data_IF_251673124070
#
_entry.id   IF_251673124070
#
_cell.length_a   1.000
_cell.length_b   1.000
_cell.length_c   1.000
_cell.angle_alpha   90.00
_cell.angle_beta   90.00
_cell.angle_gamma   90.00
#
_symmetry.space_group_name_H-M   'P 1'
#
loop_
_entity.id
_entity.type
_entity.pdbx_description
1 polymer ?
#
# COMPACT_ATOMS: atom_id res chain seq x y z
N UNK A 1 -0.67 3.28 -3.28
CA UNK A 1 -2.49 3.08 -4.21
C UNK A 1 -2.47 1.87 -4.28
N UNK A 2 -1.31 1.02 -5.11
CA UNK A 2 -2.01 -0.35 -5.47
C UNK A 2 -1.90 -1.54 -4.46
N UNK A 3 -0.67 -1.51 -3.36
CA UNK A 3 -0.96 -2.73 -2.42
C UNK A 3 -2.43 -2.08 -1.73
N UNK A 4 -2.83 -1.12 -1.40
CA UNK A 4 -4.13 -0.61 -0.52
C UNK A 4 -5.83 -1.38 -1.49
N UNK A 5 -5.22 -1.01 -2.99
CA UNK A 5 -6.13 -0.99 -3.44
C UNK A 5 -6.63 -2.70 -3.67
N UNK A 6 -5.34 -3.91 -4.32
CA UNK A 6 -4.82 -4.95 -4.30
C UNK A 6 -5.89 -5.34 -2.60
N UNK A 7 -5.16 -5.07 -1.87
CA UNK A 7 -5.85 -5.56 0.01
C UNK A 7 -7.26 -5.09 -0.18
N UNK A 8 -7.67 -4.13 -0.16
CA UNK A 8 -9.08 -3.60 -0.35
C UNK A 8 -10.42 -4.52 -1.47
N UNK A 9 -9.55 -4.80 -2.22
CA UNK A 9 -10.35 -5.87 -3.25
C UNK A 9 -10.44 -7.49 -3.17
N UNK A 10 -9.41 -7.90 -1.79
CA UNK A 10 -9.33 -9.18 -1.27
C UNK A 10 -10.44 -8.74 0.01
N UNK A 11 -10.47 -8.02 0.68
CA UNK A 11 -11.10 -7.86 1.64
C UNK A 11 -12.48 -7.48 1.57
N UNK A 12 -12.90 -7.06 0.31
CA UNK A 12 -14.34 -6.68 -0.56
C UNK A 12 -14.66 -8.02 -1.06
N UNK A 13 -14.24 -9.10 -1.65
CA UNK A 13 -14.38 -10.42 -1.96
C UNK A 13 -14.76 -11.21 -0.77
N UNK A 14 -13.83 -10.79 0.34
CA UNK A 14 -14.05 -11.73 1.87
C UNK A 14 -15.18 -11.37 2.15
N UNK A 15 -15.89 -10.02 2.53
CA UNK A 15 -16.49 -9.70 2.75
C UNK A 15 -18.30 -9.89 2.26
N UNK A 16 -17.86 -10.14 1.16
CA UNK A 16 -19.35 -11.23 0.26
C UNK A 16 -19.77 -12.61 1.04
N UNK A 17 -18.79 -13.03 2.00
CA UNK A 17 -18.98 -14.56 2.55
C UNK A 17 -18.66 -14.49 3.55
N UNK A 18 -18.84 -13.26 4.63
CA UNK A 18 -18.39 -13.55 6.26
C UNK A 18 -18.45 -12.11 6.62
N UNK A 19 -18.95 -11.62 8.13
CA UNK A 19 -19.05 -9.92 8.45
C UNK A 19 -17.62 -9.93 8.28
N UNK A 20 -17.08 -8.80 7.74
CA UNK A 20 -15.70 -7.91 7.67
C UNK A 20 -15.44 -6.59 8.79
N UNK A 21 -15.19 -6.99 9.79
CA UNK A 21 -14.83 -5.90 10.74
C UNK A 21 -13.33 -5.40 10.74
N UNK A 22 -13.32 -3.96 11.35
CA UNK A 22 -11.51 -3.42 11.00
C UNK A 22 -11.46 -2.89 12.08
N UNK A 23 -10.37 -3.27 13.13
CA UNK A 23 -9.93 -2.02 14.81
C UNK A 23 -8.60 -1.60 14.06
N UNK A 24 -8.88 -0.58 13.91
CA UNK A 24 -7.70 0.93 13.67
C UNK A 24 -6.90 0.99 15.01
N UNK A 25 -5.44 0.72 14.93
CA UNK A 25 -4.49 1.35 16.13
C UNK A 25 -4.39 2.77 15.92
N UNK A 26 -3.01 2.77 16.23
CA UNK A 26 -3.08 4.58 16.70
C UNK A 26 -3.08 5.29 15.54
N UNK A 27 -2.58 4.44 14.20
CA UNK A 27 -2.84 5.56 12.70
C UNK A 27 -3.74 4.04 11.59
N UNK A 28 -4.54 5.00 11.25
CA UNK A 28 -5.15 4.26 10.25
C UNK A 28 -5.55 5.02 9.07
N UNK A 29 -4.78 5.92 8.29
CA UNK A 29 -4.94 7.12 7.29
C UNK A 29 -4.00 6.60 6.01
N UNK A 30 -4.57 7.21 4.85
CA UNK A 30 -4.47 7.20 3.81
C UNK A 30 -4.66 5.63 3.18
N UNK A 31 -3.74 4.79 2.40
CA UNK A 31 -3.70 3.52 2.13
C UNK A 31 -4.11 2.98 3.65
N UNK A 32 -4.36 2.76 4.68
CA UNK A 32 -5.27 2.82 5.83
C UNK A 32 -6.21 2.71 5.99
N UNK A 33 -6.79 3.78 5.39
CA UNK A 33 -8.08 4.15 5.87
C UNK A 33 -8.68 3.47 4.28
N UNK A 34 -8.07 3.42 3.03
CA UNK A 34 -8.47 2.71 1.59
C UNK A 34 -8.77 1.24 2.27
N UNK A 35 -7.84 0.79 2.63
CA UNK A 35 -8.10 -0.89 2.76
C UNK A 35 -9.48 -1.14 4.01
N UNK A 36 -9.70 -0.18 4.98
CA UNK A 36 -10.86 -0.30 5.91
C UNK A 36 -12.22 0.06 5.94
N UNK A 37 -12.18 1.15 4.46
CA UNK A 37 -13.30 1.76 4.07
C UNK A 37 -14.67 0.97 4.02
N UNK A 38 -14.32 -0.34 3.60
CA UNK A 38 -15.20 -1.30 2.43
C UNK A 38 -16.37 -2.26 3.81
N UNK A 39 -15.48 -1.62 5.20
CA UNK A 39 -15.69 -3.07 6.55
C UNK A 39 -17.10 -2.69 6.55
N UNK A 40 -17.72 -3.94 7.33
CA UNK A 40 -19.03 -3.98 7.65
C UNK A 40 -19.10 -2.98 8.60
N UNK A 41 -18.22 -3.01 9.66
CA UNK A 41 -17.66 -1.87 10.89
C UNK A 41 -16.40 -1.86 10.99
N UNK A 42 -16.03 -0.64 11.47
CA UNK A 42 -14.74 0.31 12.04
C UNK A 42 -14.68 0.62 13.22
N UNK A 43 -13.96 0.01 13.89
CA UNK A 43 -13.96 0.37 15.10
C UNK A 43 -12.23 1.20 15.38
N UNK A 44 -12.28 2.45 16.33
CA UNK A 44 -11.10 3.18 16.58
C UNK A 44 -11.04 3.54 17.42
N UNK A 45 -10.01 3.98 18.40
CA UNK A 45 -9.98 4.98 19.56
C UNK A 45 -10.03 6.55 18.98
N UNK A 46 -10.84 7.73 20.30
CA UNK A 46 -10.94 8.37 19.97
C UNK A 46 -9.81 9.47 19.73
N UNK A 47 -8.50 9.15 19.83
CA UNK A 47 -7.29 9.77 19.79
C UNK A 47 -6.92 8.99 18.66
N UNK A 48 -7.12 7.94 17.79
CA UNK A 48 -6.76 7.19 16.04
C UNK A 48 -6.60 8.13 14.92
N UNK A 49 -5.42 8.54 14.75
CA UNK A 49 -5.37 9.24 13.27
C UNK A 49 -6.00 8.63 12.07
N UNK A 50 -6.79 8.67 11.06
CA UNK A 50 -7.55 8.55 9.98
C UNK A 50 -7.61 9.21 9.47
N UNK A 51 -8.63 8.85 8.85
CA UNK A 51 -8.86 9.84 6.88
C UNK A 51 -7.75 10.18 6.66
N UNK A 52 -7.20 11.23 6.02
CA UNK A 52 -6.06 11.41 5.12
C UNK A 52 -6.50 10.88 3.51
N UNK A 53 -7.56 10.66 3.14
CA UNK A 53 -8.64 10.85 1.75
C UNK A 53 -7.58 11.78 1.00
N UNK A 54 -6.87 11.56 0.64
CA UNK A 54 -6.21 12.20 -0.60
C UNK A 54 -4.82 11.66 -1.32
N UNK A 55 -4.52 12.00 -2.18
CA UNK A 55 -3.33 11.96 -3.08
C UNK A 55 -2.21 12.86 -3.61
N UNK A 56 -1.26 12.89 -3.16
CA UNK A 56 -0.34 13.58 -3.84
C UNK A 56 0.73 13.16 -3.94
N UNK A 57 1.57 13.37 -5.16
CA UNK A 57 2.94 12.81 -5.66
C UNK A 57 4.05 14.21 -5.72
N UNK A 58 5.63 13.87 -5.36
CA UNK A 58 6.43 14.58 -5.64
C UNK A 58 7.67 14.17 -5.97
N UNK A 59 7.65 15.57 -7.54
CA UNK A 59 8.60 15.64 -8.23
C UNK A 59 9.54 16.70 -8.09
N UNK A 60 10.98 15.96 -8.21
CA UNK A 60 11.98 16.26 -7.72
C UNK A 60 12.98 16.74 -9.18
N UNK A 61 13.29 17.99 -9.53
CA UNK A 61 14.39 17.99 -10.23
C UNK A 61 15.51 18.57 -9.37
N UNK A 62 16.78 18.18 -9.67
CA UNK A 62 18.42 18.21 -9.52
C UNK A 62 19.13 18.46 -10.96
N UNK A 63 18.48 19.64 -11.57
CA UNK A 63 19.28 20.34 -12.72
C UNK A 63 19.69 20.92 -12.43
N UNK A 64 19.51 21.95 -11.70
CA UNK A 64 20.77 23.21 -10.93
C UNK A 64 21.72 22.60 -10.25
N UNK A 65 21.50 21.72 -9.36
CA UNK A 65 22.69 20.22 -8.85
C UNK A 65 23.60 20.51 -10.12
N UNK A 66 23.21 19.74 -10.24
CA UNK A 66 23.97 19.11 -11.82
C UNK A 66 24.69 19.54 -12.60
N UNK A 67 24.03 20.53 -13.15
CA UNK A 67 24.43 21.80 -14.31
C UNK A 67 25.69 22.86 -13.65
N UNK A 68 24.94 23.41 -11.91
CA UNK A 68 25.22 24.89 -11.91
C UNK A 68 26.14 24.79 -10.98
N UNK A 69 26.20 23.50 -10.31
CA UNK A 69 26.97 23.14 -8.89
C UNK A 69 28.09 22.40 -9.32
N UNK A 70 27.64 20.91 -9.87
CA UNK A 70 29.13 20.09 -10.05
C UNK A 70 29.40 19.90 -11.68
N UNK A 71 29.01 21.21 -12.65
CA UNK A 71 28.94 21.24 -13.90
C UNK A 71 29.37 20.19 -14.89
N UNK A 72 28.17 19.00 -14.79
CA UNK A 72 27.60 18.11 -14.97
C UNK A 72 26.48 18.21 -16.31
N UNK A 73 27.10 17.76 -17.24
CA UNK A 73 25.97 17.73 -18.64
C UNK A 73 25.36 16.69 -18.65
N UNK A 74 24.03 16.33 -18.95
CA UNK A 74 23.22 15.08 -19.39
C UNK A 74 23.24 15.24 -21.00
N UNK A 75 23.36 13.89 -21.46
CA UNK A 75 23.28 13.64 -23.06
C UNK A 75 21.55 12.36 -22.85
N UNK A 76 20.88 12.84 -23.66
CA UNK A 76 19.62 11.89 -23.84
C UNK A 76 19.46 10.97 -25.06
N UNK A 77 19.00 9.54 -25.30
CA UNK A 77 18.35 9.00 -26.36
C UNK A 77 17.32 8.41 -25.97
N UNK A 78 16.01 8.96 -27.27
CA UNK A 78 14.67 8.54 -26.18
C UNK A 78 14.21 7.94 -27.32
N UNK A 79 13.38 6.89 -27.03
CA UNK A 79 12.61 5.98 -28.36
C UNK A 79 11.49 6.81 -28.28
N UNK A 80 10.48 7.12 -27.73
CA UNK A 80 9.62 8.71 -27.50
C UNK A 80 9.50 10.02 -27.04
N UNK A 81 8.74 10.29 -26.96
CA UNK A 81 8.44 11.75 -26.34
C UNK A 81 8.53 12.16 -24.88
N UNK A 82 7.62 10.60 -23.96
CA UNK A 82 7.41 10.24 -23.00
C UNK A 82 8.98 9.55 -22.15
N UNK A 83 9.46 8.91 -22.60
CA UNK A 83 10.09 7.88 -22.41
C UNK A 83 10.76 8.09 -20.51
N UNK A 84 11.65 9.31 -20.92
CA UNK A 84 12.33 9.58 -19.81
C UNK A 84 11.62 10.79 -18.78
N UNK A 85 9.93 10.49 -18.74
CA UNK A 85 9.33 11.14 -17.60
C UNK A 85 9.73 10.85 -16.66
N UNK A 86 9.92 11.83 -15.37
CA UNK A 86 10.09 11.55 -14.25
C UNK A 86 11.45 11.15 -14.02
N UNK A 87 12.32 11.43 -14.89
CA UNK A 87 13.43 11.98 -14.79
C UNK A 87 13.81 12.91 -13.73
N UNK A 88 15.17 13.36 -12.83
CA UNK A 88 15.19 14.09 -11.78
C UNK A 88 16.79 15.29 -12.54
N UNK A 89 17.28 14.92 -13.65
CA UNK A 89 18.12 15.52 -14.40
C UNK A 89 17.32 16.87 -14.98
N UNK A 90 15.92 17.07 -15.12
CA UNK A 90 15.40 18.44 -15.86
C UNK A 90 13.96 18.17 -15.07
N UNK A 91 13.17 19.15 -15.31
CA UNK A 91 11.86 19.50 -14.72
C UNK A 91 11.45 18.98 -15.85
N UNK A 92 9.95 18.72 -15.03
CA UNK A 92 8.89 18.12 -16.12
C UNK A 92 8.31 19.35 -16.82
N UNK A 93 8.03 18.69 -18.59
CA UNK A 93 7.08 19.68 -19.30
C UNK A 93 5.92 19.58 -18.78
N UNK A 94 4.76 20.93 -19.18
CA UNK A 94 3.70 21.27 -19.26
C UNK A 94 3.06 20.02 -19.34
N UNK A 95 3.16 19.12 -20.70
CA UNK A 95 2.48 18.18 -20.81
C UNK A 95 2.58 16.66 -19.80
N UNK A 96 3.69 16.94 -19.56
CA UNK A 96 3.95 16.08 -18.61
C UNK A 96 3.58 15.74 -17.11
N UNK A 97 3.37 17.18 -16.48
CA UNK A 97 2.94 17.68 -15.69
C UNK A 97 1.58 16.67 -15.73
N UNK A 98 1.13 17.43 -16.91
CA UNK A 98 -0.62 17.14 -16.99
C UNK A 98 -0.95 15.70 -17.03
N UNK A 99 -0.16 14.94 -17.26
CA UNK A 99 -0.29 13.44 -17.78
C UNK A 99 -0.04 12.71 -16.13
N UNK A 100 0.98 13.32 -15.71
CA UNK A 100 1.06 12.91 -13.89
C UNK A 100 -0.22 13.61 -12.97
N UNK A 101 -0.63 15.04 -13.05
CA UNK A 101 -1.96 15.57 -12.63
C UNK A 101 -2.57 14.63 -12.69
N UNK A 102 -3.35 14.14 -14.11
CA UNK A 102 -4.35 13.65 -14.56
C UNK A 102 -4.15 12.36 -13.57
N UNK A 103 -3.38 11.43 -13.71
CA UNK A 103 -3.01 10.34 -13.15
C UNK A 103 -3.74 10.15 -11.46
N UNK A 104 -2.86 11.41 -11.01
CA UNK A 104 -3.59 11.69 -9.55
C UNK A 104 -4.95 12.17 -8.99
N UNK A 105 -5.42 12.72 -9.94
CA UNK A 105 -6.75 12.92 -10.20
C UNK A 105 -7.38 12.15 -10.01
N UNK A 106 -7.29 10.49 -11.56
CA UNK A 106 -7.79 9.52 -11.42
C UNK A 106 -7.58 8.61 -10.18
N UNK A 107 -6.69 8.66 -9.43
CA UNK A 107 -6.46 7.92 -8.23
C UNK A 107 -7.34 8.34 -6.68
N UNK A 108 -7.40 9.52 -7.11
CA UNK A 108 -8.23 9.89 -5.82
C UNK A 108 -9.89 9.96 -6.29
N UNK A 109 -10.28 9.97 -7.12
CA UNK A 109 -11.60 9.82 -8.03
C UNK A 109 -11.58 8.57 -7.85
N UNK A 110 -11.46 7.09 -7.79
CA UNK A 110 -10.76 6.14 -7.45
C UNK A 110 -11.56 6.10 -5.88
N UNK A 111 -10.07 6.38 -5.07
CA UNK A 111 -10.44 6.17 -3.57
C UNK A 111 -11.79 7.14 -2.99
N UNK A 112 -12.18 8.15 -3.81
CA UNK A 112 -13.28 8.73 -2.62
C UNK A 112 -14.56 8.26 -2.99
N UNK A 113 -14.88 7.30 -4.59
CA UNK A 113 -15.70 6.18 -5.02
C UNK A 113 -15.65 4.93 -4.02
N UNK A 114 -14.64 4.57 -3.58
CA UNK A 114 -14.57 3.34 -2.51
C UNK A 114 -15.13 3.64 -1.59
N UNK A 115 -14.54 4.87 -0.67
CA UNK A 115 -14.95 5.23 0.34
C UNK A 115 -16.69 6.06 0.44
N UNK A 116 -17.02 6.70 -0.84
CA UNK A 116 -17.99 6.64 -0.96
C UNK A 116 -19.33 5.65 -0.87
N UNK A 117 -18.75 4.58 -1.62
CA UNK A 117 -19.52 2.83 -1.40
C UNK A 117 -19.74 2.43 0.00
N UNK A 118 -18.19 2.27 0.38
CA UNK A 118 -18.29 1.46 1.47
C UNK A 118 -19.02 2.34 2.92
N UNK A 119 -18.86 3.49 3.15
CA UNK A 119 -19.46 4.62 3.87
C UNK A 119 -20.72 5.07 3.63
N UNK A 120 -21.13 4.37 2.67
CA UNK A 120 -22.91 4.62 1.93
C UNK A 120 -23.12 6.39 1.74
N UNK A 121 -22.34 6.89 1.57
CA UNK A 121 -22.40 8.53 1.36
C UNK A 121 -22.28 8.88 -0.15
N UNK A 122 -22.54 9.98 -0.26
CA UNK A 122 -21.78 10.56 -2.33
C UNK A 122 -21.01 11.24 -1.68
N UNK A 123 -19.98 10.61 -3.18
CA UNK A 123 -18.78 11.18 -3.65
C UNK A 123 -18.59 12.53 -3.42
N UNK A 124 -19.48 13.19 -3.34
CA UNK A 124 -19.25 14.99 -2.94
C UNK A 124 -19.15 15.02 -1.77
N UNK A 125 -19.77 14.09 -0.67
CA UNK A 125 -19.98 14.37 0.84
C UNK A 125 -18.32 13.71 1.22
N UNK A 126 -18.22 12.83 -0.14
CA UNK A 126 -16.49 11.90 1.24
C UNK A 126 -15.89 12.98 0.55
N UNK A 127 -15.75 13.86 -0.76
CA UNK A 127 -14.71 15.13 -1.04
C UNK A 127 -14.83 16.45 -0.47
N UNK A 128 -15.62 16.51 0.23
CA UNK A 128 -16.13 17.69 1.69
C UNK A 128 -15.05 17.68 2.59
N UNK A 129 -14.60 16.21 3.11
CA UNK A 129 -14.29 15.76 4.64
C UNK A 129 -13.07 15.16 3.34
N UNK A 130 -12.51 15.00 2.84
CA UNK A 130 -11.54 14.27 1.90
C UNK A 130 -10.50 15.59 1.40
N UNK A 131 -9.57 15.33 0.58
CA UNK A 131 -8.68 16.15 -0.16
C UNK A 131 -7.49 16.43 0.70
N UNK A 132 -7.17 15.50 1.83
CA UNK A 132 -6.05 15.20 2.33
C UNK A 132 -6.31 15.08 3.70
N UNK A 133 -7.40 15.93 4.29
CA UNK A 133 -7.52 15.91 5.65
C UNK A 133 -7.49 15.12 6.72
N UNK A 134 -7.02 15.36 7.76
CA UNK A 134 -6.53 14.36 8.75
C UNK A 134 -7.82 14.34 9.77
N UNK A 135 -7.86 13.03 10.31
CA UNK A 135 -9.11 13.44 11.52
C UNK A 135 -8.86 12.40 12.61
N UNK A 136 -9.21 12.86 13.98
CA UNK A 136 -8.77 12.57 14.85
C UNK A 136 -10.19 11.12 14.98
N UNK A 137 -10.01 10.05 15.78
CA UNK A 137 -11.57 9.37 15.56
C UNK A 137 -12.33 9.69 16.40
N UNK A 138 -12.54 10.59 17.30
CA UNK A 138 -13.70 11.64 17.64
C UNK A 138 -14.49 12.34 16.04
N UNK A 139 -13.30 12.61 15.64
CA UNK A 139 -14.42 13.86 14.40
C UNK A 139 -14.86 12.79 13.30
N UNK A 140 -13.78 11.58 13.23
CA UNK A 140 -13.99 10.43 12.25
C UNK A 140 -15.48 9.95 12.76
N UNK A 141 -16.04 9.79 13.47
CA UNK A 141 -17.23 9.38 14.42
C UNK A 141 -18.12 10.56 14.16
N UNK A 142 -18.56 11.49 13.62
CA UNK A 142 -19.08 12.63 13.67
C UNK A 142 -19.08 12.91 11.99
N UNK A 143 -18.55 12.84 11.18
CA UNK A 143 -18.27 12.87 10.24
C UNK A 143 -18.70 10.79 9.10
N UNK A 144 -19.12 10.03 9.96
CA UNK A 144 -18.83 8.93 9.72
C UNK A 144 -17.93 7.89 9.23
N UNK A 145 -16.53 8.10 9.14
CA UNK A 145 -15.51 7.59 8.40
C UNK A 145 -15.17 6.11 9.83
N UNK A 146 -15.67 6.17 11.07
CA UNK A 146 -15.98 5.03 12.03
C UNK A 146 -17.25 4.87 12.43
N UNK A 147 -17.82 3.27 12.81
CA UNK A 147 -18.75 3.08 13.49
C UNK A 147 -18.94 3.20 14.71
N UNK A 148 -17.98 2.88 15.39
CA UNK A 148 -18.16 3.11 16.99
C UNK A 148 -16.31 2.97 17.78
N UNK A 149 -16.63 3.45 18.76
CA UNK A 149 -14.92 3.43 19.25
C UNK A 149 -14.98 2.19 20.06
N UNK A 150 -13.55 1.76 20.09
CA UNK A 150 -13.10 0.78 20.81
C UNK A 150 -11.68 0.16 20.14
N UNK A 151 -11.24 -1.36 20.81
CA UNK A 151 -9.95 -1.36 20.05
C UNK A 151 -10.32 -2.75 19.60
N UNK A 152 -9.38 -3.83 19.72
CA UNK A 152 -9.05 -5.49 19.15
C UNK A 152 -10.05 -6.07 19.77
N UNK A 153 -10.51 -5.48 20.88
CA UNK A 153 -11.67 -6.80 21.78
C UNK A 153 -13.04 -6.40 21.27
N UNK A 154 -13.13 -5.13 21.24
CA UNK A 154 -14.88 -4.79 20.88
C UNK A 154 -15.02 -4.76 19.47
N UNK A 155 -13.59 -5.04 18.53
CA UNK A 155 -14.23 -5.52 17.10
C UNK A 155 -14.05 -6.94 16.81
N UNK A 156 -13.61 -7.72 17.77
CA UNK A 156 -13.71 -9.12 18.11
C UNK A 156 -15.03 -9.58 18.30
N UNK A 157 -15.91 -9.28 19.20
CA UNK A 157 -16.96 -9.09 20.14
C UNK A 157 -17.96 -8.34 19.08
N UNK A 158 -18.09 -7.38 17.99
CA UNK A 158 -18.62 -6.91 16.77
C UNK A 158 -19.10 -7.59 15.63
N UNK A 159 -17.68 -8.42 15.37
CA UNK A 159 -17.73 -9.88 14.45
C UNK A 159 -18.47 -10.69 14.74
N UNK A 160 -18.29 -10.99 16.35
CA UNK A 160 -19.45 -12.12 16.35
C UNK A 160 -20.69 -12.14 16.18
N UNK A 161 -20.81 -10.92 16.88
CA UNK A 161 -22.62 -10.30 16.78
C UNK A 161 -22.99 -10.45 15.55
N UNK A 162 -22.35 -9.88 14.34
CA UNK A 162 -22.50 -9.84 13.16
C UNK A 162 -22.24 -10.98 12.39
N UNK A 163 -21.70 -12.00 12.71
CA UNK A 163 -21.71 -13.31 12.36
C UNK A 163 -23.02 -14.09 13.04
N UNK A 164 -23.65 -13.75 13.96
CA UNK A 164 -24.66 -14.26 14.95
C UNK A 164 -23.94 -15.56 15.50
N UNK A 165 -22.66 -15.79 16.17
CA UNK A 165 -22.13 -16.68 16.68
C UNK A 165 -21.92 -16.25 18.38
N UNK A 166 -22.14 -17.44 19.02
CA UNK A 166 -22.23 -17.17 20.45
C UNK A 166 -20.61 -18.00 21.06
N UNK A 167 -20.07 -18.89 20.55
CA UNK A 167 -19.37 -19.42 20.63
C UNK A 167 -17.79 -19.35 19.81
N UNK A 168 -16.92 -18.84 20.01
CA UNK A 168 -15.50 -18.49 19.07
C UNK A 168 -14.69 -19.32 19.18
N UNK A 169 -13.39 -19.41 18.46
CA UNK A 169 -11.96 -19.36 18.53
C UNK A 169 -11.45 -18.15 17.81
N UNK A 170 -10.51 -17.51 18.33
CA UNK A 170 -10.13 -16.66 17.82
C UNK A 170 -8.53 -17.06 16.99
N UNK A 171 -7.96 -17.07 15.94
CA UNK A 171 -6.97 -17.74 15.27
C UNK A 171 -6.58 -15.88 14.55
N UNK A 172 -4.70 -16.24 15.17
CA UNK A 172 -4.28 -15.04 14.56
C UNK A 172 -3.69 -14.99 13.25
N UNK A 173 -3.76 -14.96 12.06
CA UNK A 173 -3.16 -14.80 11.01
C UNK A 173 -2.18 -13.79 10.30
N UNK A 174 -1.41 -13.55 9.63
CA UNK A 174 -0.81 -14.42 9.63
C UNK A 174 0.27 -15.05 10.79
N UNK A 175 0.48 -16.68 11.04
CA UNK A 175 1.12 -17.00 12.34
C UNK A 175 2.51 -16.62 12.35
N UNK A 176 2.67 -16.27 13.67
CA UNK A 176 4.02 -15.45 13.88
C UNK A 176 4.74 -16.72 14.52
N UNK A 177 6.10 -16.46 13.32
CA UNK A 177 6.72 -17.78 13.89
C UNK A 177 7.85 -17.24 15.32
N UNK A 178 8.11 -18.03 15.99
CA UNK A 178 8.70 -17.71 17.16
C UNK A 178 9.74 -17.28 16.91
N UNK A 179 10.60 -16.46 17.54
CA UNK A 179 11.81 -15.68 17.59
C UNK A 179 12.98 -16.15 16.96
N UNK A 180 12.50 -17.52 17.84
CA UNK A 180 13.77 -18.84 17.65
C UNK A 180 13.76 -18.76 16.75
N UNK A 181 12.59 -19.62 15.88
CA UNK A 181 12.82 -20.19 14.41
C UNK A 181 13.01 -19.04 13.71
N UNK A 182 12.78 -17.36 13.53
CA UNK A 182 13.20 -16.72 12.57
C UNK A 182 14.36 -16.49 12.50
N UNK A 183 14.86 -16.65 14.05
CA UNK A 183 16.65 -16.21 13.96
C UNK A 183 17.56 -17.70 13.25
N UNK A 184 16.77 -18.59 13.38
CA UNK A 184 17.27 -20.21 13.13
C UNK A 184 17.06 -19.83 11.08
N UNK A 185 16.00 -19.90 10.60
CA UNK A 185 15.82 -19.33 9.42
C UNK A 185 16.70 -18.14 8.93
N UNK A 186 16.86 -17.05 9.57
CA UNK A 186 17.85 -15.66 8.96
C UNK A 186 19.34 -16.75 8.99
N UNK A 187 19.49 -17.57 9.97
CA UNK A 187 21.18 -18.58 10.17
C UNK A 187 21.19 -18.86 9.02
N UNK A 188 20.19 -19.72 8.49
CA UNK A 188 19.77 -21.02 7.64
C UNK A 188 20.39 -20.32 6.21
N UNK A 189 19.21 -19.71 6.01
CA UNK A 189 19.14 -18.37 4.65
C UNK A 189 20.59 -17.93 4.58
N UNK A 190 20.95 -17.13 5.88
CA UNK A 190 22.44 -16.15 5.35
C UNK A 190 23.61 -17.31 5.54
N UNK A 191 23.77 -18.22 6.15
CA UNK A 191 24.85 -19.11 6.17
C UNK A 191 24.72 -19.93 5.26
N UNK A 192 23.82 -20.14 4.63
CA UNK A 192 24.28 -21.16 3.27
C UNK A 192 24.22 -20.25 2.10
N UNK A 193 23.63 -18.55 2.10
CA UNK A 193 23.86 -17.89 0.85
C UNK A 193 25.37 -17.12 0.98
N UNK A 194 26.13 -17.37 1.99
CA UNK A 194 27.47 -16.66 2.05
C UNK A 194 28.57 -17.53 1.77
N UNK A 195 28.24 -19.01 2.38
CA UNK A 195 29.32 -20.09 1.90
C UNK A 195 29.23 -20.48 0.52
N UNK A 196 27.42 -20.60 -0.01
CA UNK A 196 27.45 -20.66 -1.75
C UNK A 196 28.12 -19.50 -2.08
N UNK A 197 28.02 -18.44 -2.08
CA UNK A 197 29.13 -17.11 -2.54
C UNK A 197 30.20 -17.58 -2.70
N UNK A 198 31.11 -17.81 -1.47
CA UNK A 198 31.80 -18.18 -1.30
C UNK A 198 32.32 -19.33 -2.57
N UNK A 199 31.92 -20.32 -2.73
CA UNK A 199 32.42 -21.65 -2.88
C UNK A 199 32.10 -21.12 -4.73
N UNK A 200 31.02 -20.34 -4.88
CA UNK A 200 30.64 -20.19 -6.23
C UNK A 200 31.28 -19.27 -7.13
N UNK A 201 31.64 -18.36 -6.21
CA UNK A 201 32.31 -16.98 -6.81
C UNK A 201 31.08 -16.27 -7.60
N UNK A 202 31.89 -16.07 -9.10
CA UNK A 202 31.36 -15.28 -9.72
C UNK A 202 30.51 -16.25 -10.39
N UNK A 203 30.38 -17.69 -10.32
CA UNK A 203 29.22 -18.30 -11.23
C UNK A 203 27.99 -18.46 -10.09
N UNK A 204 28.08 -17.89 -8.50
CA UNK A 204 27.02 -17.75 -8.21
C UNK A 204 25.95 -16.84 -8.65
N UNK A 205 25.93 -16.28 -9.29
CA UNK A 205 24.83 -15.13 -10.36
C UNK A 205 23.67 -16.37 -11.39
N UNK A 206 24.45 -17.31 -12.11
CA UNK A 206 24.21 -18.38 -12.71
C UNK A 206 23.34 -19.26 -12.00
N UNK A 207 24.26 -19.64 -10.68
CA UNK A 207 23.00 -20.73 -9.58
C UNK A 207 21.77 -19.80 -8.74
N UNK A 208 21.51 -18.57 -8.84
CA UNK A 208 20.78 -17.71 -8.39
C UNK A 208 19.85 -17.50 -9.38
N UNK A 209 20.13 -17.41 -10.52
CA UNK A 209 18.73 -17.56 -11.83
C UNK A 209 18.38 -18.47 -11.93
N UNK A 210 19.13 -20.03 -11.56
CA UNK A 210 18.27 -21.04 -12.45
C UNK A 210 17.79 -21.28 -10.73
N UNK A 211 18.06 -20.86 -9.78
CA UNK A 211 17.18 -20.82 -8.35
C UNK A 211 15.79 -20.22 -8.73
N UNK A 212 15.87 -19.13 -8.82
CA UNK A 212 14.56 -17.90 -9.34
C UNK A 212 13.76 -18.76 -10.60
N UNK A 213 14.05 -19.65 -11.15
CA UNK A 213 13.41 -19.64 -12.09
C UNK A 213 12.62 -20.91 -11.30
N UNK A 214 13.02 -21.74 -10.39
CA UNK A 214 11.94 -22.68 -9.79
C UNK A 214 10.75 -22.26 -9.27
N UNK A 215 10.72 -21.04 -9.01
CA UNK A 215 9.73 -20.34 -8.05
C UNK A 215 8.60 -19.46 -8.80
N UNK A 216 9.08 -19.51 -10.09
CA UNK A 216 8.53 -19.46 -11.24
C UNK A 216 6.92 -19.93 -11.88
N UNK A 217 5.84 -19.46 -11.70
CA UNK A 217 4.26 -19.96 -11.82
C UNK A 217 3.74 -19.58 -13.01
N UNK A 218 3.81 -19.77 -13.98
CA UNK A 218 2.33 -19.17 -15.20
C UNK A 218 3.78 -18.51 -16.21
N UNK A 219 2.82 -17.46 -17.40
CA UNK A 219 3.84 -16.90 -18.62
C UNK A 219 4.19 -15.84 -17.66
N UNK A 220 5.58 -15.82 -17.85
CA UNK A 220 7.00 -14.66 -17.62
C UNK A 220 7.07 -13.71 -18.40
N UNK A 221 7.31 -12.15 -18.86
CA UNK A 221 7.99 -11.88 -20.00
C UNK A 221 9.06 -11.18 -18.98
N UNK A 222 10.35 -11.63 -19.45
CA UNK A 222 11.74 -11.14 -18.78
C UNK A 222 12.43 -10.56 -20.25
N UNK A 223 13.01 -8.94 -20.00
CA UNK A 223 13.71 -8.70 -21.11
C UNK A 223 15.33 -9.73 -21.11
N UNK A 224 15.68 -10.28 -21.96
CA UNK A 224 17.13 -10.49 -22.30
C UNK A 224 17.62 -10.14 -21.86
N UNK A 225 19.02 -10.82 -20.58
CA UNK A 225 20.19 -10.43 -19.98
C UNK A 225 21.16 -9.98 -20.45
N UNK A 226 21.44 -8.47 -20.84
CA UNK A 226 22.95 -7.90 -21.37
C UNK A 226 24.08 -8.53 -20.59
#
# INVERSE_FOLDING_TARGET
ALASDVIWREMSLAKEVKPLVVSMGDVAASGGYYIACDADKIYASPSTITGSIGVFGIMMSTEELYTDKLGLTFDQVKTNKYADIGTTTRPLTSEEYSIIHQSVVEVYNTFTSKVAHGRKMTQKAVDNIGQGRVWSGTNAMDINLIDAYGGLQEAIKGASELAEIDTYRVVELPEIKAPLEQLLEELETGFSTSILKYTLGDEYKHYKALNDIKHLNGIQVRMPYQ
#
